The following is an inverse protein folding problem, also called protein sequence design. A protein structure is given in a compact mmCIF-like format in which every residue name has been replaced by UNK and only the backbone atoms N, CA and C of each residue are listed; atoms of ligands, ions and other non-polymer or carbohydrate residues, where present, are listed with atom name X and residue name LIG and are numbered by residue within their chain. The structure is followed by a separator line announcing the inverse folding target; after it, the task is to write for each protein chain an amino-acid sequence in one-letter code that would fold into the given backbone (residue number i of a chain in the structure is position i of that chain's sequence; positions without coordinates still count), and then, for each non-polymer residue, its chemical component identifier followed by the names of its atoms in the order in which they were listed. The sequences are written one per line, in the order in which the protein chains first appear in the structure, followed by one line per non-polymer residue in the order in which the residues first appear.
data_IF_648993416318
#
_entry.id   IF_648993416318
#
_cell.length_a   1.000
_cell.length_b   1.000
_cell.length_c   1.000
_cell.angle_alpha   90.00
_cell.angle_beta   90.00
_cell.angle_gamma   90.00
#
_symmetry.space_group_name_H-M   'P 1'
#
loop_
_entity.id
_entity.type
_entity.pdbx_description
1 polymer ?
#
# COMPACT_ATOMS: atom_id res chain seq x y z
N UNK A 1 -12.80 12.95 7.93
CA UNK A 1 -13.68 12.20 7.94
C UNK A 1 -13.45 10.81 6.81
N UNK A 2 -13.94 9.39 7.43
CA UNK A 2 -13.64 8.45 6.76
C UNK A 2 -14.54 8.34 5.50
N UNK A 3 -14.23 8.10 4.52
CA UNK A 3 -15.43 8.13 3.06
C UNK A 3 -15.06 6.52 2.57
N UNK A 4 -16.70 6.27 2.93
CA UNK A 4 -16.29 4.51 2.39
C UNK A 4 -17.55 4.75 0.83
N UNK A 5 -16.64 3.91 0.21
CA UNK A 5 -16.76 4.04 -1.58
C UNK A 5 -17.51 2.45 -2.03
N UNK A 6 -18.75 2.55 -2.56
CA UNK A 6 -19.43 1.82 -3.44
C UNK A 6 -19.75 1.18 -4.29
N UNK A 7 -19.53 0.00 -5.19
CA UNK A 7 -19.47 -0.18 -6.89
C UNK A 7 -18.61 -1.31 -6.93
N UNK A 8 -18.26 -1.46 -8.33
CA UNK A 8 -17.19 -2.22 -8.92
C UNK A 8 -15.86 -1.55 -8.18
N UNK A 9 -14.96 -2.49 -7.76
CA UNK A 9 -13.73 -1.90 -7.64
C UNK A 9 -12.74 -1.07 -8.32
N UNK A 10 -12.43 -1.76 -9.60
CA UNK A 10 -12.20 -1.17 -10.80
C UNK A 10 -12.59 0.41 -11.12
N UNK A 11 -13.52 0.29 -11.68
CA UNK A 11 -14.48 1.25 -11.73
C UNK A 11 -14.48 2.79 -10.98
N UNK A 12 -14.34 2.30 -9.60
CA UNK A 12 -14.48 3.40 -8.47
C UNK A 12 -13.26 3.78 -8.54
N UNK A 13 -11.79 2.96 -8.47
CA UNK A 13 -10.71 3.42 -8.12
C UNK A 13 -10.59 3.93 -9.23
N UNK A 14 -10.82 4.04 -10.20
CA UNK A 14 -10.11 5.02 -11.73
C UNK A 14 -10.63 6.17 -11.58
N UNK A 15 -12.21 6.42 -10.72
CA UNK A 15 -12.86 7.92 -10.95
C UNK A 15 -12.46 8.27 -9.94
N UNK A 16 -11.64 7.35 -9.04
CA UNK A 16 -10.98 8.12 -7.47
C UNK A 16 -9.84 9.51 -7.60
N UNK A 17 -9.60 10.42 -7.15
CA UNK A 17 -8.38 11.29 -7.32
C UNK A 17 -7.02 10.62 -6.31
N UNK A 18 -6.32 10.33 -6.96
CA UNK A 18 -4.99 9.96 -6.64
C UNK A 18 -3.72 10.71 -6.54
N UNK A 19 -3.16 11.06 -6.18
CA UNK A 19 -1.72 12.17 -6.27
C UNK A 19 -0.67 11.82 -5.46
N UNK A 20 0.44 12.42 -5.53
CA UNK A 20 1.65 12.31 -4.96
C UNK A 20 1.26 12.06 -3.21
N UNK A 21 0.64 12.61 -3.03
CA UNK A 21 0.13 12.74 -1.28
C UNK A 21 -0.34 11.80 -0.76
N UNK A 22 -0.75 10.43 -1.89
CA UNK A 22 -1.99 9.93 -1.12
C UNK A 22 -1.07 8.22 -1.41
N UNK A 23 -1.53 7.70 -0.33
CA UNK A 23 -0.84 6.33 -0.09
C UNK A 23 -1.98 5.41 -0.21
N UNK A 24 -2.05 4.13 -1.39
CA UNK A 24 -2.93 3.07 -1.48
C UNK A 24 -1.91 1.86 -0.89
N UNK A 25 -3.60 1.31 0.14
CA UNK A 25 -3.06 -0.36 0.89
C UNK A 25 -4.07 -1.31 0.11
N UNK A 26 -3.76 -1.98 -0.58
CA UNK A 26 -4.74 -2.55 -1.05
C UNK A 26 -4.69 -4.39 -0.13
N UNK A 27 -5.69 -4.18 0.90
CA UNK A 27 -6.17 -5.36 1.72
C UNK A 27 -7.66 -5.94 1.76
N UNK A 28 -7.68 -7.11 0.90
CA UNK A 28 -8.78 -7.80 0.69
C UNK A 28 -9.09 -9.03 0.86
N UNK A 29 -10.19 -9.62 1.18
CA UNK A 29 -10.10 -11.29 1.51
C UNK A 29 -10.19 -11.88 0.63
N UNK A 30 -9.47 -11.55 -0.95
CA UNK A 30 -9.46 -12.64 -1.95
C UNK A 30 -8.16 -12.11 -3.32
N UNK A 31 -7.70 -13.14 -3.61
CA UNK A 31 -6.81 -12.76 -5.12
C UNK A 31 -7.46 -12.00 -6.12
N UNK A 32 -8.79 -12.12 -6.72
CA UNK A 32 -8.94 -11.40 -7.62
C UNK A 32 -9.03 -9.97 -7.34
N UNK A 33 -9.95 -9.55 -6.16
CA UNK A 33 -10.22 -8.41 -5.70
C UNK A 33 -8.77 -7.31 -5.63
N UNK A 34 -7.72 -8.10 -4.86
CA UNK A 34 -6.70 -7.37 -5.11
C UNK A 34 -5.61 -7.29 -6.11
N UNK A 35 -6.03 -8.52 -7.16
CA UNK A 35 -5.48 -7.60 -8.67
C UNK A 35 -6.46 -6.71 -9.24
N UNK A 36 -7.69 -6.92 -9.49
CA UNK A 36 -8.19 -5.85 -9.74
C UNK A 36 -8.11 -4.32 -9.44
N UNK A 37 -8.03 -4.47 -8.08
CA UNK A 37 -7.57 -3.06 -7.13
C UNK A 37 -6.18 -2.55 -7.83
N UNK A 38 -5.10 -3.29 -7.84
CA UNK A 38 -4.00 -3.06 -8.11
C UNK A 38 -4.26 -2.50 -9.84
N UNK A 39 -4.57 -3.28 -10.51
CA UNK A 39 -4.58 -3.02 -11.58
C UNK A 39 -5.03 -1.25 -12.18
N UNK A 40 -6.30 -1.11 -11.37
CA UNK A 40 -7.00 0.36 -11.41
C UNK A 40 -5.78 1.22 -10.87
N UNK A 41 -4.98 1.00 -10.29
CA UNK A 41 -4.35 1.82 -9.45
C UNK A 41 -2.51 2.06 -9.76
N UNK A 42 -2.02 1.08 -10.34
CA UNK A 42 -0.61 0.68 -10.53
C UNK A 42 -0.01 1.79 -11.32
N UNK A 43 -0.87 2.43 -12.53
CA UNK A 43 -0.57 3.82 -13.23
C UNK A 43 -0.92 5.10 -12.62
N UNK A 44 -0.95 4.74 -11.22
CA UNK A 44 -1.26 6.76 -10.45
C UNK A 44 -0.41 7.21 -10.03
N UNK A 45 -0.48 7.96 -9.63
CA UNK A 45 0.93 9.10 -9.33
C UNK A 45 0.69 8.57 -7.75
N UNK A 46 0.74 8.03 -7.49
CA UNK A 46 0.54 7.42 -5.30
C UNK A 46 1.92 7.58 -5.53
N UNK A 47 1.88 8.09 -3.73
CA UNK A 47 3.42 8.20 -3.32
C UNK A 47 4.28 7.00 -3.03
N UNK A 48 2.65 6.03 -2.69
CA UNK A 48 2.78 4.75 -2.38
C UNK A 48 1.97 3.33 -2.51
N UNK A 49 2.13 2.42 -2.84
CA UNK A 49 1.46 1.25 -3.27
C UNK A 49 1.52 0.03 -2.61
N UNK A 50 1.18 -0.21 -1.69
CA UNK A 50 1.48 -1.39 -0.88
C UNK A 50 0.33 -2.41 -1.19
N UNK A 51 0.84 -3.95 -0.98
CA UNK A 51 -0.66 -5.12 -1.23
C UNK A 51 -0.13 -6.31 -0.47
N UNK A 52 -0.92 -6.39 0.63
CA UNK A 52 -0.80 -7.85 1.40
C UNK A 52 -0.99 -9.27 0.45
N UNK A 53 -0.33 -9.70 1.05
CA UNK A 53 0.04 -11.40 0.30
C UNK A 53 0.78 -12.24 0.67
N UNK A 54 0.67 -13.52 0.37
CA UNK A 54 1.79 -14.28 0.16
C UNK A 54 2.78 -14.47 -0.98
N UNK A 55 4.11 -14.48 -0.99
CA UNK A 55 4.90 -14.37 -2.25
C UNK A 55 4.57 -14.71 -3.51
N UNK A 56 4.04 -15.95 -3.24
CA UNK A 56 3.14 -16.80 -4.29
C UNK A 56 1.83 -16.14 -4.74
N UNK A 57 1.46 -15.34 -3.77
CA UNK A 57 0.28 -14.50 -4.29
C UNK A 57 0.40 -13.88 -5.33
N UNK A 58 1.17 -12.76 -4.48
CA UNK A 58 1.81 -11.82 -5.80
C UNK A 58 2.46 -11.89 -6.63
N UNK A 59 3.15 -12.93 -6.77
CA UNK A 59 3.63 -13.31 -7.69
C UNK A 59 2.68 -13.61 -9.09
N UNK A 60 1.87 -14.53 -9.05
CA UNK A 60 0.73 -14.98 -10.25
C UNK A 60 -0.15 -13.60 -10.38
N UNK A 61 -0.40 -12.27 -8.97
CA UNK A 61 -1.05 -11.32 -9.45
C UNK A 61 0.30 -10.50 -10.54
N UNK A 62 1.37 -10.59 -10.45
CA UNK A 62 2.18 -9.94 -11.42
C UNK A 62 2.29 -10.50 -12.69
N UNK A 63 2.35 -11.38 -12.71
CA UNK A 63 2.78 -11.93 -14.09
C UNK A 63 1.32 -12.27 -14.78
N UNK A 64 -0.12 -12.16 -14.29
CA UNK A 64 -1.37 -11.83 -14.69
C UNK A 64 -1.30 -10.61 -15.60
N UNK A 65 -0.84 -9.46 -14.01
CA UNK A 65 -0.93 -7.98 -14.47
C UNK A 65 0.17 -7.54 -15.91
N UNK A 66 1.15 -8.41 -15.88
CA UNK A 66 2.14 -8.35 -16.88
C UNK A 66 1.92 -8.63 -18.66
N UNK A 67 1.06 -10.09 -18.17
CA UNK A 67 0.26 -10.49 -19.37
C UNK A 67 -0.97 -9.84 -19.95
N UNK A 68 -1.36 -8.88 -18.93
CA UNK A 68 -2.33 -7.79 -19.05
C UNK A 68 -1.84 -6.90 -20.07
N UNK A 69 -0.51 -6.42 -20.14
CA UNK A 69 0.61 -5.33 -20.78
C UNK A 69 0.62 -4.07 -19.95
N UNK A 70 0.89 -4.35 -18.45
CA UNK A 70 1.09 -3.84 -17.50
C UNK A 70 3.18 -3.66 -17.19
N UNK A 71 3.37 -2.60 -17.33
CA UNK A 71 5.09 -2.63 -17.49
C UNK A 71 5.47 -3.19 -15.75
N UNK A 72 6.99 -4.03 -16.09
CA UNK A 72 7.01 -4.56 -14.86
C UNK A 72 8.19 -3.63 -14.20
N UNK A 73 8.62 -2.27 -14.86
CA UNK A 73 8.63 -1.16 -13.62
C UNK A 73 7.60 -0.67 -12.70
N UNK A 74 6.42 -0.69 -13.36
CA UNK A 74 5.43 -0.33 -12.39
C UNK A 74 5.14 -1.23 -11.58
N UNK A 75 4.93 -2.55 -12.02
CA UNK A 75 5.02 -3.47 -10.67
C UNK A 75 6.12 -3.53 -9.83
N UNK A 76 7.32 -3.14 -10.13
CA UNK A 76 8.26 -2.93 -8.93
C UNK A 76 8.42 -2.31 -7.79
N UNK A 77 7.46 -0.97 -8.12
CA UNK A 77 7.18 0.01 -7.39
C UNK A 77 6.70 -0.67 -6.05
N UNK A 78 5.91 -1.22 -6.08
CA UNK A 78 4.51 -2.42 -5.38
C UNK A 78 4.98 -2.92 -4.47
N UNK A 79 4.35 -2.20 -2.86
CA UNK A 79 5.78 -2.79 -1.72
C UNK A 79 4.80 -4.09 -1.36
N UNK A 80 5.49 -5.09 -1.41
CA UNK A 80 4.69 -6.54 -1.64
C UNK A 80 5.71 -7.35 -0.94
N UNK A 81 5.45 -8.74 0.47
CA UNK A 81 4.33 -8.29 0.94
C UNK A 81 4.31 -6.67 1.74
N UNK A 82 3.07 -6.30 1.83
CA UNK A 82 3.22 -4.39 1.93
C UNK A 82 3.80 -5.05 4.07
N UNK A 83 4.29 -3.29 4.59
CA UNK A 83 4.66 -4.14 5.73
C UNK A 83 5.92 -3.99 6.05
N UNK A 84 6.92 -3.71 7.02
CA UNK A 84 7.99 -4.28 7.87
C UNK A 84 8.50 -5.52 8.50
N UNK A 85 9.39 -6.13 7.93
CA UNK A 85 9.77 -7.58 8.42
C UNK A 85 10.15 -7.41 10.30
N UNK A 86 8.71 -7.41 10.61
CA UNK A 86 9.08 -7.44 12.27
C UNK A 86 8.71 -8.76 12.84
N UNK A 87 8.41 -9.55 11.94
CA UNK A 87 7.86 -11.17 12.25
C UNK A 87 6.46 -11.00 12.85
N UNK A 88 5.53 -10.22 12.41
CA UNK A 88 4.12 -10.13 12.38
C UNK A 88 3.37 -11.24 11.92
N UNK A 89 2.52 -11.62 13.06
CA UNK A 89 1.71 -12.82 12.86
C UNK A 89 -0.02 -12.21 13.38
N UNK A 90 -0.72 -11.35 14.19
CA UNK A 90 -1.68 -11.02 14.65
C UNK A 90 -1.96 -9.87 13.90
N UNK A 91 -3.45 -10.11 13.53
CA UNK A 91 -3.61 -8.63 12.52
C UNK A 91 -3.47 -7.10 13.25
N UNK A 92 -3.33 -6.92 14.54
CA UNK A 92 -2.72 -5.86 15.12
C UNK A 92 -1.18 -5.82 14.98
N UNK A 93 -0.48 -7.00 15.01
CA UNK A 93 1.35 -6.56 14.40
C UNK A 93 1.50 -6.58 12.99
N UNK A 94 0.45 -6.82 11.82
CA UNK A 94 0.76 -6.54 10.71
C UNK A 94 -0.04 -4.93 10.26
N UNK A 95 -0.98 -4.52 10.90
CA UNK A 95 -1.24 -3.16 11.27
C UNK A 95 -0.21 -2.59 11.38
N UNK A 96 0.41 -2.99 12.63
CA UNK A 96 1.58 -1.78 13.48
C UNK A 96 2.47 -2.16 12.36
N UNK A 97 3.22 -3.22 11.34
CA UNK A 97 3.97 -3.10 10.29
C UNK A 97 4.05 -2.27 9.54
N UNK A 98 2.76 -2.70 8.63
CA UNK A 98 2.43 -1.41 7.48
C UNK A 98 2.27 -0.09 8.12
N UNK A 99 1.83 0.27 9.15
CA UNK A 99 1.92 1.66 9.46
C UNK A 99 3.47 1.93 9.82
N UNK A 100 4.04 1.60 9.98
CA UNK A 100 5.84 1.81 10.24
C UNK A 100 6.29 1.84 9.24
N UNK A 101 5.63 0.76 7.92
CA UNK A 101 6.49 1.42 6.43
C UNK A 101 6.10 2.58 5.97
N UNK A 102 4.19 3.03 5.92
CA UNK A 102 3.92 4.40 5.64
C UNK A 102 4.78 5.38 6.23
N UNK A 103 5.37 5.27 7.46
CA UNK A 103 6.05 6.09 8.00
C UNK A 103 7.34 6.10 7.52
N UNK A 104 8.08 5.25 7.36
CA UNK A 104 9.39 4.98 6.49
C UNK A 104 9.41 5.96 5.30
N UNK A 105 8.00 5.47 3.80
CA UNK A 105 7.76 5.73 2.85
C UNK A 105 8.09 7.27 2.94
N UNK A 106 7.32 8.27 4.31
CA UNK A 106 6.76 9.78 4.30
C UNK A 106 7.76 9.99 4.82
N UNK A 107 8.81 9.62 5.28
CA UNK A 107 10.37 10.34 5.89
C UNK A 107 11.35 9.93 5.38
N UNK A 108 11.24 9.22 3.93
CA UNK A 108 12.57 9.25 2.97
C UNK A 108 12.78 11.21 2.41
N UNK A 109 11.37 11.48 2.23
CA UNK A 109 11.89 12.95 1.95
C UNK A 109 12.49 13.93 2.71
N UNK A 110 13.54 13.33 3.46
CA UNK A 110 14.53 14.34 4.05
C UNK A 110 13.75 15.03 5.73
N UNK A 111 13.22 14.42 6.15
CA UNK A 111 12.73 14.13 7.28
C UNK A 111 13.79 13.72 8.97
N UNK A 112 13.79 15.38 9.10
CA UNK A 112 14.60 15.05 10.86
C UNK A 112 14.97 14.09 11.23
N UNK A 113 15.83 13.48 12.10
CA UNK A 113 15.00 11.81 12.92
C UNK A 113 14.73 12.44 14.47
N UNK A 114 13.98 11.51 14.77
CA UNK A 114 13.48 12.29 16.27
C UNK A 114 14.67 12.26 16.95
N UNK A 115 15.69 13.51 17.71
CA UNK A 115 16.46 13.64 18.55
C UNK A 115 15.91 14.02 19.72
N UNK A 116 16.23 13.12 20.35
CA UNK A 116 15.95 13.29 22.08
C UNK A 116 15.32 12.56 22.65
N UNK A 117 14.87 12.29 24.03
CA UNK A 117 14.25 11.72 24.65
C UNK A 117 13.06 11.86 23.85
N UNK A 118 12.04 10.71 23.91
CA UNK A 118 10.46 10.69 23.28
C UNK A 118 9.59 11.66 24.48
N UNK A 119 9.85 12.75 23.52
CA UNK A 119 9.10 14.22 24.11
C UNK A 119 7.62 13.25 23.49
N UNK A 120 6.97 12.82 24.38
CA UNK A 120 6.07 12.40 24.29
C UNK A 120 5.25 14.16 24.54
N UNK A 121 4.82 14.56 23.87
CA UNK A 121 3.83 15.86 23.56
C UNK A 121 2.49 15.60 23.97
N UNK A 122 2.40 15.49 25.24
CA UNK A 122 0.88 15.08 26.17
C UNK A 122 0.23 16.88 25.54
N UNK A 123 -0.30 16.94 24.73
CA UNK A 123 -1.23 18.17 24.68
C UNK A 123 -2.46 17.61 25.68
N UNK A 124 -2.64 18.76 26.78
CA UNK A 124 -3.41 18.79 27.70
C UNK A 124 -4.80 18.83 26.81
#
# INVERSE_FOLDING_TARGET
PIEGLTGDIAEVLRGWPIDANTYVVIVTRGHRHDEQALHAVVDSPARYLGMIGSRRKIQVIFDDLAELGVDRDRLERVHSPIGLAIGAITVPEIAVSIAAELTQVRRERGAKPVTGPFEISASS
#
